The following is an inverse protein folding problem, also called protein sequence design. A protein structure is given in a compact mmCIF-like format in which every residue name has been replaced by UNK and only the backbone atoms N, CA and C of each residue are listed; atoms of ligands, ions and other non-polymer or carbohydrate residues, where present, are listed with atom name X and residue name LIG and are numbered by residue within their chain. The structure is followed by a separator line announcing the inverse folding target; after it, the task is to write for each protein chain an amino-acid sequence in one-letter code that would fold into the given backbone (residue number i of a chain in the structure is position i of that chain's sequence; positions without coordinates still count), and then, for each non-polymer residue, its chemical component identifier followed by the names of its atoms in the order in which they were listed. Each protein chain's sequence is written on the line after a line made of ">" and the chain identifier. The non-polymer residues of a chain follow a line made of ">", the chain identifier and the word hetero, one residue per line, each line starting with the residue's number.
data_IF_076375233952
#
_entry.id   IF_076375233952
#
_cell.length_a   1.000
_cell.length_b   1.000
_cell.length_c   1.000
_cell.angle_alpha   90.00
_cell.angle_beta   90.00
_cell.angle_gamma   90.00
#
_symmetry.space_group_name_H-M   'P 1'
#
loop_
_entity.id
_entity.type
_entity.pdbx_description
1 polymer ?
#
# COMPACT_ATOMS: atom_id res chain seq x y z
N UNK A 1 -3.82 -3.73 12.82
CA UNK A 1 -3.80 -3.42 11.37
C UNK A 1 -3.64 -4.84 10.65
N UNK A 2 -3.71 -5.03 9.48
CA UNK A 2 -2.82 -6.70 8.83
C UNK A 2 -1.98 -5.77 8.33
N UNK A 3 -0.99 -6.70 8.12
CA UNK A 3 0.19 -6.26 7.10
C UNK A 3 0.02 -6.48 5.33
N UNK A 4 0.57 -5.74 4.64
CA UNK A 4 0.34 -5.62 3.58
C UNK A 4 1.46 -6.19 2.61
N UNK A 5 1.03 -6.92 1.63
CA UNK A 5 2.34 -7.70 0.80
C UNK A 5 2.63 -6.69 -0.62
N UNK A 6 3.35 -6.43 -0.75
CA UNK A 6 3.84 -5.94 -2.23
C UNK A 6 4.76 -6.80 -2.54
N UNK A 7 4.46 -6.64 -4.16
CA UNK A 7 5.37 -7.33 -5.02
C UNK A 7 5.91 -6.60 -6.02
N UNK A 8 7.37 -5.91 -5.93
CA UNK A 8 7.88 -5.44 -6.75
C UNK A 8 9.19 -5.42 -7.50
N UNK A 9 9.90 -4.62 -8.11
CA UNK A 9 11.08 -5.16 -9.25
C UNK A 9 10.59 -4.56 -10.48
N UNK A 10 11.90 -4.64 -11.17
CA UNK A 10 11.83 -4.25 -12.69
C UNK A 10 11.06 -5.61 -13.52
N UNK A 11 10.61 -4.59 -14.66
CA UNK A 11 9.75 -5.30 -15.49
C UNK A 11 10.19 -6.79 -15.46
N UNK A 12 8.62 -8.14 -16.15
CA UNK A 12 9.55 -8.82 -16.53
C UNK A 12 9.90 -9.81 -15.84
N UNK A 13 9.62 -9.61 -14.65
CA UNK A 13 10.14 -10.60 -13.29
C UNK A 13 9.13 -11.58 -12.47
N UNK A 14 8.20 -11.92 -13.27
CA UNK A 14 7.27 -12.60 -13.02
C UNK A 14 6.36 -12.64 -11.45
N UNK A 15 6.30 -10.77 -11.34
CA UNK A 15 5.69 -10.43 -10.15
C UNK A 15 3.87 -10.64 -10.04
N UNK A 16 3.36 -10.48 -11.29
CA UNK A 16 2.03 -10.85 -11.97
C UNK A 16 1.55 -12.20 -11.48
N UNK A 17 2.44 -13.16 -12.14
CA UNK A 17 2.41 -14.46 -11.59
C UNK A 17 2.52 -14.76 -10.01
N UNK A 18 3.38 -14.74 -9.42
CA UNK A 18 3.59 -14.51 -7.98
C UNK A 18 2.66 -13.56 -7.20
N UNK A 19 1.75 -12.37 -7.65
CA UNK A 19 0.62 -12.06 -7.42
C UNK A 19 -0.57 -13.29 -6.88
N UNK A 20 -0.58 -13.87 -8.07
CA UNK A 20 -1.87 -14.46 -8.47
C UNK A 20 -1.81 -15.89 -8.11
N UNK A 21 -0.57 -16.39 -7.66
CA UNK A 21 -0.23 -17.21 -6.37
C UNK A 21 -0.49 -17.42 -5.36
N UNK A 22 0.19 -16.21 -4.60
CA UNK A 22 -0.74 -15.31 -3.09
C UNK A 22 -1.87 -15.05 -2.82
N UNK A 23 -2.68 -14.36 -4.12
CA UNK A 23 -3.73 -14.78 -3.89
C UNK A 23 -4.53 -15.98 -4.09
N UNK A 24 -4.37 -16.66 -4.96
CA UNK A 24 -4.78 -18.11 -4.56
C UNK A 24 -4.63 -18.71 -3.02
N UNK A 25 -3.32 -18.53 -2.80
CA UNK A 25 -2.81 -18.87 -1.19
C UNK A 25 -4.04 -18.42 -0.30
N UNK A 26 -3.77 -16.94 -0.28
CA UNK A 26 -4.72 -15.97 0.87
C UNK A 26 -6.00 -16.13 -0.01
N UNK A 27 -6.78 -17.26 -0.47
CA UNK A 27 -8.17 -17.30 -0.63
C UNK A 27 -8.53 -18.47 -0.30
N UNK A 28 -7.72 -19.25 0.43
CA UNK A 28 -8.06 -20.53 1.20
C UNK A 28 -8.27 -20.16 2.87
N UNK A 29 -9.24 -19.97 3.39
CA UNK A 29 -9.31 -20.00 4.92
C UNK A 29 -8.29 -20.51 5.60
N UNK A 30 -7.62 -21.73 5.83
CA UNK A 30 -6.48 -22.05 6.26
C UNK A 30 -5.66 -21.66 6.95
N UNK A 31 -5.12 -20.57 5.60
CA UNK A 31 -4.15 -20.11 4.97
C UNK A 31 -4.25 -18.69 5.46
N UNK A 32 -5.18 -18.54 6.34
CA UNK A 32 -5.91 -17.07 6.97
C UNK A 32 -5.84 -17.63 8.60
N UNK A 33 -5.90 -18.39 9.13
CA UNK A 33 -6.22 -18.49 10.56
C UNK A 33 -5.11 -18.15 11.48
N UNK A 34 -4.95 -16.94 12.01
CA UNK A 34 -3.93 -16.39 13.30
C UNK A 34 -4.58 -16.84 14.78
N UNK A 35 -4.09 -17.64 15.62
CA UNK A 35 -4.25 -17.63 17.15
C UNK A 35 -6.56 -17.91 17.10
N UNK A 36 -6.52 -18.90 15.99
CA UNK A 36 -7.77 -19.10 15.96
C UNK A 36 -8.72 -18.08 15.77
N UNK A 37 -8.28 -17.07 15.40
CA UNK A 37 -8.69 -15.99 14.71
C UNK A 37 -8.78 -15.58 13.12
N UNK A 38 -9.96 -15.73 12.60
CA UNK A 38 -10.14 -15.73 10.88
C UNK A 38 -9.45 -14.27 10.43
N UNK A 39 -8.97 -14.19 9.37
CA UNK A 39 -8.57 -12.78 8.47
C UNK A 39 -9.26 -12.71 7.38
N UNK A 40 -9.35 -11.84 7.34
CA UNK A 40 -10.58 -11.34 5.78
C UNK A 40 -9.68 -11.75 4.71
N UNK A 41 -10.27 -12.14 3.47
CA UNK A 41 -9.57 -12.14 2.25
C UNK A 41 -9.06 -10.58 1.80
N UNK A 42 -7.48 -10.84 1.55
CA UNK A 42 -6.89 -9.44 0.85
C UNK A 42 -7.96 -9.16 -0.27
N UNK A 43 -8.02 -7.80 -0.07
CA UNK A 43 -7.59 -6.95 -1.56
C UNK A 43 -6.37 -7.21 -2.44
N UNK A 44 -7.12 -7.04 -4.00
CA UNK A 44 -5.64 -7.60 -4.87
C UNK A 44 -5.63 -6.28 -6.08
N UNK A 45 -4.75 -5.89 -5.74
CA UNK A 45 -4.43 -4.57 -6.72
C UNK A 45 -3.45 -4.79 -7.62
N UNK A 46 -4.13 -4.80 -9.16
CA UNK A 46 -3.12 -5.45 -10.30
C UNK A 46 -2.63 -3.92 -10.59
N UNK A 47 -1.56 -4.40 -11.45
CA UNK A 47 -0.65 -3.22 -12.09
C UNK A 47 -0.87 -2.02 -12.94
N UNK A 48 -1.30 -0.66 -12.11
CA UNK A 48 -1.94 0.20 -12.32
C UNK A 48 -1.38 0.90 -13.63
N UNK A 49 0.03 0.81 -13.62
CA UNK A 49 0.66 1.46 -15.00
C UNK A 49 0.33 1.35 -16.43
N UNK A 50 -0.32 -0.01 -16.06
CA UNK A 50 -0.61 0.12 -18.03
C UNK A 50 -1.97 0.50 -18.09
N UNK A 51 -3.22 1.02 -17.03
CA UNK A 51 -4.17 1.55 -17.39
C UNK A 51 -3.70 3.27 -17.62
N UNK A 52 -2.96 3.47 -16.79
CA UNK A 52 -2.06 5.08 -16.58
C UNK A 52 -1.92 5.23 -18.15
N UNK A 53 -0.62 4.27 -18.62
CA UNK A 53 -0.19 4.79 -20.70
C UNK A 53 -1.50 4.78 -21.06
N UNK A 54 -2.41 4.31 -20.98
CA UNK A 54 -3.48 4.06 -22.16
C UNK A 54 -4.38 5.21 -21.98
N UNK A 55 -4.42 5.37 -21.03
CA UNK A 55 -5.65 6.69 -20.31
C UNK A 55 -5.23 7.84 -20.99
N UNK A 56 -3.89 8.05 -20.50
CA UNK A 56 -3.20 9.08 -21.04
C UNK A 56 -2.39 9.82 -22.13
N UNK A 57 -2.51 8.65 -22.92
CA UNK A 57 -1.93 8.40 -24.49
C UNK A 57 -0.15 8.50 -23.96
N UNK A 58 0.00 8.01 -23.06
CA UNK A 58 1.52 7.57 -22.51
C UNK A 58 2.23 6.40 -24.12
N UNK A 59 3.17 6.99 -24.80
CA UNK A 59 4.29 6.16 -25.50
C UNK A 59 5.09 5.55 -24.36
N UNK A 60 6.46 4.18 -25.08
CA UNK A 60 7.19 3.95 -24.41
C UNK A 60 8.37 5.01 -24.70
N UNK A 61 8.74 5.53 -25.79
CA UNK A 61 9.38 6.44 -26.22
C UNK A 61 9.40 7.87 -24.88
N UNK A 62 8.02 8.15 -24.94
CA UNK A 62 7.65 9.37 -23.67
C UNK A 62 8.84 8.77 -22.55
N UNK A 63 8.70 7.80 -22.23
CA UNK A 63 9.80 7.44 -20.80
C UNK A 63 11.23 7.57 -21.12
N UNK A 64 11.66 7.84 -22.20
CA UNK A 64 13.10 7.33 -23.07
C UNK A 64 13.76 8.42 -23.52
N UNK A 65 12.81 9.44 -23.76
CA UNK A 65 13.68 10.53 -25.00
C UNK A 65 13.22 11.84 -23.98
N UNK A 66 11.92 11.92 -23.30
CA UNK A 66 11.73 13.08 -22.14
C UNK A 66 11.98 12.98 -20.41
N UNK A 67 12.67 13.54 -19.92
CA UNK A 67 12.59 13.42 -18.78
C UNK A 67 11.30 13.70 -18.12
N UNK A 68 10.94 14.85 -18.62
CA UNK A 68 9.62 15.90 -18.51
C UNK A 68 8.46 14.79 -18.63
N UNK A 69 8.07 13.85 -19.41
CA UNK A 69 7.33 13.40 -19.66
C UNK A 69 7.39 12.10 -18.96
N UNK A 70 8.44 11.67 -18.88
CA UNK A 70 8.95 10.22 -17.85
C UNK A 70 8.33 10.75 -16.60
N UNK A 71 8.59 12.11 -16.00
CA UNK A 71 8.39 12.41 -14.33
C UNK A 71 6.87 12.54 -14.40
N UNK A 72 6.18 13.18 -15.20
CA UNK A 72 4.73 13.30 -15.60
C UNK A 72 3.64 11.80 -15.21
N UNK A 73 4.57 10.92 -16.38
CA UNK A 73 3.80 10.05 -16.31
C UNK A 73 4.16 9.08 -15.03
N UNK A 74 5.11 9.14 -14.31
CA UNK A 74 5.57 8.33 -12.80
C UNK A 74 4.61 8.76 -11.79
N UNK A 75 4.53 10.81 -11.78
CA UNK A 75 3.58 11.38 -11.28
C UNK A 75 2.00 10.61 -11.21
N UNK A 76 1.60 10.56 -12.75
CA UNK A 76 0.01 9.97 -12.45
C UNK A 76 0.26 8.38 -12.27
N UNK A 77 0.95 7.30 -12.74
CA UNK A 77 1.33 6.34 -11.60
C UNK A 77 1.14 6.16 -9.98
N UNK A 78 2.22 6.85 -9.70
CA UNK A 78 2.31 7.15 -8.29
C UNK A 78 0.71 7.54 -7.42
N UNK A 79 0.00 8.26 -8.48
CA UNK A 79 -1.29 8.90 -7.57
C UNK A 79 -2.31 7.85 -8.05
N UNK A 80 -2.26 7.03 -8.73
CA UNK A 80 -3.24 6.26 -9.54
C UNK A 80 -3.20 5.16 -8.50
N UNK A 81 -1.64 4.38 -7.72
CA UNK A 81 -1.48 3.53 -7.18
C UNK A 81 -1.95 3.99 -6.15
N UNK A 82 -1.81 4.98 -5.44
CA UNK A 82 -2.69 5.13 -3.89
C UNK A 82 -3.86 5.62 -4.15
N UNK A 83 -4.37 6.11 -5.06
CA UNK A 83 -6.13 5.78 -4.85
C UNK A 83 -6.33 4.53 -4.76
N UNK A 84 -5.91 3.27 -5.88
CA UNK A 84 -6.13 2.05 -5.74
C UNK A 84 -5.75 0.85 -4.21
N UNK A 85 -4.81 1.61 -3.94
CA UNK A 85 -4.73 0.92 -3.06
C UNK A 85 -5.47 1.30 -1.41
N UNK A 86 -6.24 2.61 -1.55
CA UNK A 86 -6.89 3.58 -0.67
C UNK A 86 -8.91 2.39 -0.65
N UNK A 87 -8.83 2.40 -1.90
CA UNK A 87 -9.90 1.97 -2.20
C UNK A 87 -9.82 0.12 -1.48
N UNK A 88 -9.02 -0.15 -2.27
CA UNK A 88 -8.96 -1.65 -1.61
C UNK A 88 -8.64 -1.97 -0.17
N UNK A 89 -8.09 -1.30 0.65
CA UNK A 89 -8.09 -0.93 1.57
C UNK A 89 -9.25 -0.94 2.55
N UNK A 90 -10.06 0.33 1.71
CA UNK A 90 -11.78 0.60 2.62
C UNK A 90 -12.85 -0.90 2.33
N UNK A 91 -12.16 -2.02 1.38
CA UNK A 91 -13.08 -2.88 1.11
C UNK A 91 -12.47 -4.13 1.88
N UNK A 92 -11.57 -4.69 1.98
CA UNK A 92 -10.80 -5.47 2.25
C UNK A 92 -9.65 -5.32 3.57
N UNK A 93 -9.28 -4.05 4.16
CA UNK A 93 -8.89 -3.99 5.68
C UNK A 93 -7.44 -4.51 5.29
N UNK A 94 -6.62 -5.05 4.35
CA UNK A 94 -5.11 -5.23 3.97
C UNK A 94 -5.30 -5.54 2.22
N UNK A 95 -4.47 -5.63 1.89
CA UNK A 95 -4.19 -5.78 -0.05
C UNK A 95 -2.97 -6.95 0.07
N UNK A 96 -3.36 -7.55 -1.13
CA UNK A 96 -1.59 -8.08 -2.29
C UNK A 96 -1.66 -7.29 -2.98
N UNK A 97 -0.21 -6.12 -3.56
CA UNK A 97 -0.09 -5.35 -4.96
C UNK A 97 0.65 -5.53 -5.78
N UNK A 98 0.34 -5.91 -6.95
CA UNK A 98 1.28 -6.01 -8.32
C UNK A 98 1.69 -4.66 -8.59
N UNK A 99 3.13 -4.93 -7.81
CA UNK A 99 3.80 -3.25 -7.77
C UNK A 99 3.26 -2.41 -6.79
N UNK A 100 4.15 -1.37 -6.35
CA UNK A 100 3.92 -0.18 -5.32
C UNK A 100 4.20 1.54 -5.40
N UNK A 101 4.29 2.14 -4.60
CA UNK A 101 4.73 3.25 -4.83
C UNK A 101 5.86 3.05 -4.92
N UNK A 102 6.51 2.20 -4.99
CA UNK A 102 8.39 2.59 -5.16
C UNK A 102 8.56 2.41 -6.36
N UNK A 103 7.73 1.70 -7.39
CA UNK A 103 7.87 1.51 -8.70
C UNK A 103 8.39 2.90 -9.31
N UNK A 104 7.37 3.77 -9.42
CA UNK A 104 7.18 4.59 -10.03
C UNK A 104 8.36 5.69 -9.90
N UNK A 105 8.92 6.38 -8.59
CA UNK A 105 10.23 6.56 -8.35
C UNK A 105 11.35 5.86 -8.70
N UNK A 106 11.65 4.52 -8.95
CA UNK A 106 12.46 3.78 -9.32
C UNK A 106 13.08 4.62 -10.86
N UNK A 107 11.50 4.18 -11.78
CA UNK A 107 11.61 4.87 -13.18
C UNK A 107 11.65 6.13 -12.98
N UNK A 108 11.38 7.15 -12.22
CA UNK A 108 11.67 8.00 -12.74
C UNK A 108 12.83 8.71 -12.02
N UNK A 109 13.56 7.92 -11.79
CA UNK A 109 15.04 7.93 -10.97
C UNK A 109 16.18 7.75 -12.14
N UNK A 110 15.22 6.27 -13.07
CA UNK A 110 16.24 5.87 -13.67
C UNK A 110 16.09 6.74 -15.20
N UNK A 111 14.89 7.31 -15.81
CA UNK A 111 14.70 7.73 -16.73
C UNK A 111 14.35 9.37 -16.68
N UNK A 112 14.03 9.52 -15.55
CA UNK A 112 13.98 11.13 -15.27
C UNK A 112 15.10 12.09 -14.78
N UNK A 113 16.43 11.08 -14.03
CA UNK A 113 17.49 11.42 -13.46
C UNK A 113 16.37 12.07 -11.58
N UNK A 114 17.73 11.69 -10.85
CA UNK A 114 17.52 11.96 -9.06
C UNK A 114 16.61 12.90 -8.69
N UNK A 115 16.15 14.51 -9.58
CA UNK A 115 15.63 15.61 -9.54
C UNK A 115 13.79 15.21 -9.54
N UNK A 116 13.49 14.15 -10.60
CA UNK A 116 12.30 13.50 -10.48
C UNK A 116 12.06 12.52 -9.48
N UNK A 117 12.98 11.74 -9.12
CA UNK A 117 12.75 10.79 -8.21
C UNK A 117 12.32 11.87 -6.93
N UNK A 118 13.31 12.71 -6.38
CA UNK A 118 13.13 13.41 -5.03
C UNK A 118 11.96 14.26 -4.83
N UNK A 119 11.02 14.69 -6.08
CA UNK A 119 9.75 15.21 -6.29
C UNK A 119 8.87 14.88 -6.04
N UNK A 120 9.00 12.93 -6.46
CA UNK A 120 8.24 12.16 -6.21
C UNK A 120 7.92 11.16 -4.60
N UNK A 121 9.50 11.82 -3.97
CA UNK A 121 9.35 11.23 -2.77
C UNK A 121 8.70 12.30 -1.62
N UNK A 122 8.78 13.72 -2.07
CA UNK A 122 8.43 14.83 -1.51
C UNK A 122 6.70 14.80 -1.38
N UNK A 123 5.78 14.19 -2.59
CA UNK A 123 4.39 14.05 -2.34
C UNK A 123 3.66 13.57 -1.43
N UNK A 124 2.77 13.58 -0.89
CA UNK A 124 1.91 13.51 0.03
C UNK A 124 1.72 11.92 0.01
N UNK A 125 1.57 11.45 -1.56
CA UNK A 125 1.03 10.14 -1.70
C UNK A 125 2.07 9.12 -1.58
N UNK A 126 3.53 9.59 -1.51
CA UNK A 126 4.68 8.51 -1.54
C UNK A 126 4.58 8.65 0.16
N UNK A 127 4.24 9.75 0.97
CA UNK A 127 4.30 10.02 2.22
C UNK A 127 3.57 8.63 2.85
N UNK A 128 2.31 8.50 2.62
CA UNK A 128 1.43 7.32 3.00
C UNK A 128 1.55 6.26 2.32
N UNK A 129 2.07 6.31 1.20
CA UNK A 129 2.60 4.89 0.51
C UNK A 129 3.60 4.09 1.19
N UNK A 130 4.54 4.66 1.22
CA UNK A 130 5.98 4.97 2.29
C UNK A 130 6.49 4.07 3.08
N UNK A 131 4.87 4.71 4.23
CA UNK A 131 4.84 4.31 5.75
C UNK A 131 4.09 3.06 5.61
N UNK A 132 2.96 2.94 4.99
CA UNK A 132 2.46 1.40 4.47
C UNK A 132 3.59 0.58 4.24
N UNK A 133 4.35 0.38 3.16
CA UNK A 133 5.54 -0.48 2.71
C UNK A 133 6.51 -0.91 3.89
N UNK A 134 6.66 0.20 4.84
CA UNK A 134 7.76 0.00 6.13
C UNK A 134 6.80 -0.82 6.90
N UNK A 135 6.12 -1.08 7.24
CA UNK A 135 4.86 -2.24 8.03
C UNK A 135 4.19 -3.54 7.23
N UNK A 136 4.48 -3.22 6.05
CA UNK A 136 3.99 -4.29 5.14
C UNK A 136 5.30 -5.31 4.53
N UNK A 137 4.91 -6.69 4.46
CA UNK A 137 5.72 -7.67 3.68
C UNK A 137 5.80 -7.05 2.01
N UNK A 138 7.47 -6.46 1.79
CA UNK A 138 7.96 -6.03 0.35
C UNK A 138 8.83 -7.38 -0.48
N UNK A 139 8.54 -7.86 -1.42
CA UNK A 139 8.77 -8.86 -2.11
C UNK A 139 9.48 -8.39 -3.42
N UNK A 140 10.72 -8.13 -2.98
CA UNK A 140 11.73 -7.74 -4.54
C UNK A 140 11.92 -9.05 -5.47
N UNK A 141 11.04 -9.11 -6.94
CA UNK A 141 11.89 -9.89 -7.39
C UNK A 141 12.86 -9.40 -8.52
N UNK A 142 13.54 -10.10 -8.61
CA UNK A 142 14.88 -9.95 -9.11
C UNK A 142 14.70 -10.54 -10.61
N UNK A 143 15.46 -9.85 -11.65
CA UNK A 143 15.54 -9.97 -12.80
C UNK A 143 15.98 -11.41 -13.40
N UNK A 144 15.16 -12.19 -14.17
CA UNK A 144 15.17 -13.81 -14.60
C UNK A 144 14.68 -13.52 -16.31
N UNK A 145 16.40 -13.91 -17.25
CA UNK A 145 15.40 -13.75 -18.51
C UNK A 145 14.51 -14.76 -19.16
N UNK A 146 14.03 -16.14 -18.59
CA UNK A 146 12.94 -16.23 -18.68
C UNK A 146 11.88 -15.72 -18.56
N UNK A 147 11.11 -14.67 -18.11
CA UNK A 147 10.27 -13.55 -18.09
C UNK A 147 10.33 -12.67 -18.96
N UNK A 148 11.13 -12.09 -19.57
CA UNK A 148 11.64 -11.00 -20.44
C UNK A 148 10.64 -11.28 -22.15
N UNK A 149 9.71 -10.63 -21.73
CA UNK A 149 8.40 -11.01 -23.29
C UNK A 149 8.04 -9.43 -23.25
N UNK A 150 7.77 -9.06 -24.67
CA UNK A 150 7.84 -8.17 -25.14
C UNK A 150 5.80 -8.05 -25.51
N UNK A 151 5.30 -7.56 -24.82
CA UNK A 151 3.60 -7.17 -24.75
C UNK A 151 3.84 -5.88 -25.58
N UNK A 152 4.19 -5.29 -26.80
CA UNK A 152 4.02 -3.98 -26.90
C UNK A 152 3.82 -2.78 -26.42
N UNK A 153 3.80 -2.92 -25.36
CA UNK A 153 2.94 -1.69 -24.26
C UNK A 153 4.28 -1.53 -23.26
N UNK A 154 4.31 -2.45 -22.57
CA UNK A 154 5.47 -1.80 -21.78
C UNK A 154 7.16 -1.74 -21.78
N UNK A 155 7.67 -0.63 -21.30
CA UNK A 155 8.95 -0.20 -21.39
C UNK A 155 9.82 -1.69 -21.30
N UNK A 156 10.79 -1.94 -22.19
CA UNK A 156 11.44 -3.08 -21.93
C UNK A 156 12.84 -2.69 -22.09
N UNK A 157 13.73 -3.45 -21.14
CA UNK A 157 15.02 -3.03 -21.08
C UNK A 157 16.22 -3.66 -22.21
N UNK A 158 17.07 -2.43 -22.88
CA UNK A 158 17.42 -2.80 -23.83
C UNK A 158 18.44 -3.34 -23.70
N UNK A 159 19.03 -3.88 -22.80
CA UNK A 159 20.12 -4.76 -22.60
C UNK A 159 19.71 -5.57 -20.99
N UNK A 160 20.80 -6.57 -20.83
CA UNK A 160 21.07 -7.25 -19.35
C UNK A 160 21.23 -6.32 -18.58
N UNK A 161 22.65 -5.34 -18.68
CA UNK A 161 22.82 -4.31 -17.85
C UNK A 161 21.87 -3.14 -17.33
N UNK A 162 20.93 -2.71 -18.38
CA UNK A 162 20.02 -1.66 -17.72
C UNK A 162 18.56 -2.55 -17.03
N UNK A 163 19.00 -3.75 -17.11
CA UNK A 163 17.99 -4.26 -16.21
C UNK A 163 18.51 -4.76 -14.85
N UNK A 164 19.95 -5.20 -14.65
CA UNK A 164 20.31 -5.10 -13.35
C UNK A 164 20.60 -4.05 -12.26
N UNK A 165 20.72 -2.51 -13.67
CA UNK A 165 21.10 -1.23 -13.15
C UNK A 165 19.51 -0.78 -12.33
N UNK A 166 18.50 -1.32 -13.12
CA UNK A 166 17.18 -1.01 -12.36
C UNK A 166 17.10 -1.90 -10.99
N UNK A 167 17.42 -3.19 -11.04
CA UNK A 167 17.13 -3.48 -9.88
C UNK A 167 18.14 -3.33 -8.56
N UNK A 168 19.35 -2.89 -9.01
CA UNK A 168 20.27 -2.19 -8.03
C UNK A 168 19.81 -0.81 -7.92
N UNK A 169 18.90 -0.26 -8.22
CA UNK A 169 17.93 0.56 -8.10
C UNK A 169 16.99 0.71 -7.17
N UNK A 170 16.28 -0.61 -6.90
CA UNK A 170 15.13 -1.16 -6.68
C UNK A 170 15.57 -1.09 -5.31
N UNK A 171 16.86 -2.12 -4.86
CA UNK A 171 17.42 -2.33 -3.58
C UNK A 171 18.18 -1.04 -3.15
N UNK A 172 18.58 -0.03 -3.63
CA UNK A 172 19.19 1.05 -3.31
C UNK A 172 17.60 2.48 -2.46
N UNK A 173 16.52 2.50 -3.24
CA UNK A 173 15.41 3.41 -3.00
C UNK A 173 14.66 2.52 -1.53
N UNK A 174 14.66 1.11 -1.72
CA UNK A 174 13.97 0.79 -0.44
C UNK A 174 15.11 0.76 0.67
N UNK A 175 16.17 0.43 0.54
CA UNK A 175 17.44 0.71 2.12
C UNK A 175 17.27 2.30 2.16
N UNK A 176 16.95 2.89 1.48
CA UNK A 176 16.99 4.79 1.74
C UNK A 176 15.97 4.84 2.46
N UNK A 177 14.82 4.30 2.08
CA UNK A 177 13.48 4.56 2.59
C UNK A 177 13.21 3.69 4.01
N UNK A 178 14.41 2.90 4.37
CA UNK A 178 13.97 2.02 5.66
C UNK A 178 12.99 0.96 5.56
N UNK A 179 12.56 0.13 3.81
CA UNK A 179 11.47 -0.52 3.79
C UNK A 179 12.30 -1.50 3.61
N UNK A 180 12.08 -2.80 4.83
CA UNK A 180 12.74 -3.47 4.52
C UNK A 180 12.13 -5.10 3.27
N UNK A 181 12.80 -5.93 2.49
CA UNK A 181 12.12 -6.74 1.54
C UNK A 181 12.94 -8.17 1.63
N UNK A 182 12.26 -8.85 1.18
CA UNK A 182 12.57 -10.30 0.63
C UNK A 182 12.58 -10.34 -0.63
N UNK A 183 14.39 -10.68 -0.92
CA UNK A 183 14.67 -11.54 -2.18
C UNK A 183 13.64 -12.57 -2.53
N UNK A 184 13.10 -12.65 -3.82
CA UNK A 184 12.93 -13.92 -4.95
C UNK A 184 14.07 -14.02 -5.66
N UNK A 185 15.18 -15.03 -5.33
CA UNK A 185 15.90 -15.61 -6.14
C UNK A 185 15.28 -16.87 -7.07
N UNK A 186 15.38 -16.71 -8.53
CA UNK A 186 15.05 -17.01 -9.65
C UNK A 186 14.99 -18.86 -9.88
N UNK A 187 15.91 -18.88 -8.41
CA UNK A 187 16.25 -20.31 -7.88
C UNK A 187 15.55 -21.20 -6.65
N UNK A 188 14.85 -20.45 -6.30
CA UNK A 188 13.95 -20.72 -5.22
C UNK A 188 12.41 -21.85 -5.66
N UNK A 189 12.41 -22.52 -5.30
CA UNK A 189 10.63 -23.60 -5.16
C UNK A 189 10.05 -22.11 -4.60
N UNK A 190 9.22 -21.80 -5.57
CA UNK A 190 7.79 -21.29 -5.13
C UNK A 190 7.12 -21.43 -3.93
N UNK A 191 6.97 -22.80 -3.37
CA UNK A 191 6.61 -23.02 -2.22
C UNK A 191 7.34 -22.64 -1.07
N UNK A 192 8.49 -22.83 -0.82
CA UNK A 192 9.62 -22.01 -0.29
C UNK A 192 9.63 -20.07 0.09
N UNK A 193 8.98 -19.98 -1.28
CA UNK A 193 8.89 -18.45 -1.21
C UNK A 193 7.80 -18.33 -1.04
N UNK A 194 6.62 -18.62 -1.17
CA UNK A 194 5.29 -18.84 -0.38
C UNK A 194 5.68 -18.89 1.09
N UNK A 195 6.11 -19.74 1.85
CA UNK A 195 6.29 -20.32 3.05
C UNK A 195 7.17 -18.87 3.47
N UNK A 196 8.06 -18.66 2.80
CA UNK A 196 8.62 -17.28 3.60
C UNK A 196 7.96 -16.17 3.47
N UNK A 197 7.01 -15.76 2.78
CA UNK A 197 6.50 -14.55 2.58
C UNK A 197 5.28 -14.81 3.95
N UNK A 198 4.33 -16.08 4.21
CA UNK A 198 3.68 -16.25 5.13
C UNK A 198 4.40 -16.09 6.52
N UNK A 199 5.49 -16.49 6.59
CA UNK A 199 6.19 -16.70 8.29
C UNK A 199 6.60 -14.50 8.53
N UNK A 200 6.95 -14.26 7.72
CA UNK A 200 6.88 -12.83 7.39
C UNK A 200 6.04 -12.06 7.59
N UNK A 201 4.90 -12.33 7.13
CA UNK A 201 3.71 -11.65 7.24
C UNK A 201 2.43 -11.87 8.97
N UNK A 202 3.39 -13.12 9.08
CA UNK A 202 2.32 -13.27 10.38
C UNK A 202 3.04 -12.88 11.57
N UNK A 203 4.62 -12.78 11.54
CA UNK A 203 5.38 -12.11 12.34
C UNK A 203 4.99 -10.56 12.46
N UNK A 204 4.67 -9.72 11.35
CA UNK A 204 4.48 -8.57 11.49
C UNK A 204 2.75 -8.59 11.80
N UNK A 205 2.14 -9.31 11.60
CA UNK A 205 0.47 -9.30 12.16
C UNK A 205 0.34 -9.36 13.40
N UNK A 206 1.45 -10.70 14.21
CA UNK A 206 1.71 -10.71 15.65
C UNK A 206 2.35 -9.18 16.30
N UNK A 207 3.46 -9.11 15.68
CA UNK A 207 3.75 -7.15 16.17
C UNK A 207 2.60 -6.09 16.04
N UNK A 208 1.94 -6.34 15.28
CA UNK A 208 0.81 -5.47 15.07
C UNK A 208 -0.34 -5.64 16.26
N UNK A 209 -0.70 -7.00 16.31
CA UNK A 209 -1.60 -7.56 17.46
C UNK A 209 -1.01 -6.83 18.89
N UNK A 210 0.38 -7.22 18.88
CA UNK A 210 0.98 -7.43 20.28
C UNK A 210 0.91 -5.51 21.00
N UNK A 211 1.18 -4.71 19.81
CA UNK A 211 1.08 -3.12 19.63
C UNK A 211 -0.26 -2.79 20.31
N UNK A 212 -1.27 -3.16 19.46
CA UNK A 212 -2.51 -2.89 20.39
C UNK A 212 -2.96 -3.26 21.73
N UNK A 213 -2.63 -4.57 22.04
CA UNK A 213 -2.95 -4.67 23.05
C UNK A 213 -2.21 -3.92 24.49
N UNK A 214 -0.95 -3.38 23.81
CA UNK A 214 -0.47 -2.54 25.25
C UNK A 214 -0.69 -0.94 24.87
N UNK A 215 -1.01 -1.15 24.11
CA UNK A 215 -2.21 0.31 23.97
C UNK A 215 -3.40 0.44 24.53
N UNK A 216 -3.91 -0.19 24.50
CA UNK A 216 -5.12 -1.03 25.69
C UNK A 216 -4.83 -1.22 27.07
N UNK A 217 -3.79 -1.61 27.51
CA UNK A 217 -3.26 -1.50 28.72
C UNK A 217 -3.91 -0.05 29.62
N UNK A 218 -4.83 -0.88 30.56
CA UNK A 218 -5.34 0.56 31.74
C UNK A 218 -3.78 1.24 32.14
N UNK A 219 -4.05 2.08 32.31
CA UNK A 219 -2.93 3.65 32.38
C UNK A 219 -3.01 3.17 34.01
N UNK A 220 -1.85 2.94 35.37
CA UNK A 220 -1.89 2.47 36.20
C UNK A 220 -2.32 3.56 37.11
N UNK A 221 -3.53 3.87 37.75
CA UNK A 221 -4.23 4.28 38.41
C UNK A 221 -2.96 5.56 39.24
N UNK A 222 -3.07 6.57 38.91
CA UNK A 222 -1.94 7.15 40.22
C UNK A 222 -2.56 6.62 41.58
N UNK A 223 -2.32 6.15 42.46
CA UNK A 223 -2.79 6.38 43.41
C UNK A 223 -2.60 7.62 44.45
N UNK A 224 -3.76 7.43 44.87
CA UNK A 224 -3.93 9.76 45.36
C UNK A 224 -3.56 9.39 46.41
N UNK A 225 -2.37 10.30 46.51
CA UNK A 225 -1.95 10.10 47.89
C UNK A 225 -3.47 10.67 49.03
N UNK A 226 -3.17 10.33 49.95
CA UNK A 226 -4.83 10.87 50.94
C UNK A 226 -4.43 12.44 51.50
N UNK A 227 -4.72 13.12 50.62
CA UNK A 227 -5.03 14.52 51.36
C UNK A 227 -5.37 14.71 52.84
N UNK A 228 -4.27 14.70 53.75
CA UNK A 228 -4.37 15.53 55.02
C UNK A 228 -5.26 16.99 54.69
N UNK A 229 -6.77 17.21 54.53
CA UNK A 229 -6.82 18.52 55.04
C UNK A 229 -8.42 18.51 54.74
N UNK A 230 -9.31 18.51 55.73
CA UNK A 230 -10.61 19.01 56.22
C UNK A 230 -10.90 19.89 56.42
N UNK A 231 -11.70 20.42 55.97
CA UNK A 231 -12.74 21.51 56.99
C UNK A 231 -14.09 21.29 56.78
N UNK A 232 -15.33 21.89 57.70
CA UNK A 232 -16.11 21.92 58.18
C UNK A 232 -17.42 21.67 57.36
N UNK A 233 -18.57 21.14 58.14
CA UNK A 233 -19.97 20.84 57.44
C UNK A 233 -20.55 22.29 57.28
N UNK A 234 -21.67 22.77 56.42
CA UNK A 234 -22.81 23.36 56.56
C UNK A 234 -22.89 23.28 55.18
N UNK A 235 -24.43 22.33 54.85
CA UNK A 235 -25.48 22.67 55.04
C UNK A 235 -26.81 22.82 53.57
N UNK A 236 -27.71 22.53 53.41
CA UNK A 236 -28.23 22.51 52.72
C UNK A 236 -28.19 22.54 50.68
N UNK A 237 -29.36 21.16 50.65
CA UNK A 237 -30.43 21.34 49.21
C UNK A 237 -31.18 22.31 49.10
N UNK A 238 -32.34 22.82 47.95
CA UNK A 238 -31.72 21.51 47.22
C UNK A 238 -32.09 21.94 45.65
N UNK A 239 -32.70 20.98 44.91
CA UNK A 239 -33.48 21.21 43.54
C UNK A 239 -32.70 20.77 42.15
N UNK A 240 -33.98 20.32 41.74
CA UNK A 240 -33.39 19.80 40.14
C UNK A 240 -33.81 20.68 39.05
N UNK A 241 -33.10 20.25 37.64
CA UNK A 241 -33.60 20.40 36.44
C UNK A 241 -32.92 19.76 35.52
N UNK A 242 -33.47 18.83 34.77
CA UNK A 242 -33.83 18.32 33.87
C UNK A 242 -33.64 18.83 32.50
N UNK A 243 -32.77 18.75 31.75
CA UNK A 243 -32.83 19.74 30.15
C UNK A 243 -32.03 18.40 29.65
N UNK A 244 -33.17 17.88 28.80
CA UNK A 244 -32.94 16.92 27.20
C UNK A 244 -32.65 17.94 26.47
N UNK A 245 -31.19 17.07 25.81
CA UNK A 245 -30.95 17.75 24.68
C UNK A 245 -31.12 16.69 23.53
N UNK A 246 -32.17 17.62 22.96
CA UNK A 246 -32.70 17.49 21.49
C UNK A 246 -31.35 17.65 20.71
N UNK A 247 -30.94 16.30 19.65
CA UNK A 247 -30.42 16.95 18.09
C UNK A 247 -31.09 17.23 17.62
N UNK A 248 -30.87 18.00 16.24
CA UNK A 248 -31.46 18.20 15.00
C UNK A 248 -31.66 17.40 14.28
N UNK A 249 -32.58 16.93 13.41
CA UNK A 249 -32.46 15.91 12.32
C UNK A 249 -31.82 15.97 11.37
N UNK A 250 -30.63 15.35 10.54
CA UNK A 250 -29.80 15.31 9.32
C UNK A 250 -30.68 15.38 8.21
N UNK A 251 -30.39 16.64 7.22
CA UNK A 251 -31.22 16.98 6.38
C UNK A 251 -30.13 16.01 5.28
N UNK A 252 -31.44 15.13 4.69
CA UNK A 252 -31.07 13.92 3.36
C UNK A 252 -31.25 14.79 2.33
N UNK A 253 -29.54 14.80 1.51
CA UNK A 253 -29.95 15.34 0.10
C UNK A 253 -30.59 15.05 -0.61
N UNK A 254 -31.02 15.33 -1.76
CA UNK A 254 -31.76 14.38 -2.73
C UNK A 254 -31.08 13.97 -3.62
N UNK A 255 -31.19 12.20 -4.47
CA UNK A 255 -30.21 11.87 -5.83
C UNK A 255 -29.48 13.34 -6.82
N UNK A 256 -28.56 12.75 -7.09
CA UNK A 256 -27.97 13.00 -8.50
C UNK A 256 -28.42 12.37 -9.67
N UNK A 257 -29.27 13.23 -10.52
CA UNK A 257 -29.24 12.78 -12.09
C UNK A 257 -28.47 12.05 -12.39
N UNK A 258 -28.31 10.75 -13.05
CA UNK A 258 -27.44 9.79 -13.86
C UNK A 258 -27.90 10.57 -15.61
N UNK A 259 -26.52 11.43 -15.94
CA UNK A 259 -26.52 11.74 -17.56
C UNK A 259 -26.21 10.82 -18.22
N UNK A 260 -27.77 11.13 -19.22
CA UNK A 260 -27.61 9.73 -20.42
C UNK A 260 -26.70 10.03 -21.32
N UNK A 261 -26.69 9.32 -22.23
CA UNK A 261 -25.50 9.00 -23.27
C UNK A 261 -25.81 10.06 -24.30
N UNK A 262 -24.89 10.92 -25.05
CA UNK A 262 -24.77 11.56 -26.10
C UNK A 262 -24.79 10.77 -27.19
N UNK A 263 -26.28 10.91 -28.51
CA UNK A 263 -25.53 9.79 -29.39
C UNK A 263 -25.49 11.13 -30.40
N UNK A 264 -24.34 11.13 -30.79
CA UNK A 264 -23.78 12.06 -32.04
C UNK A 264 -24.56 11.54 -33.31
N UNK A 265 -24.81 12.59 -34.20
CA UNK A 265 -25.56 12.69 -35.03
C UNK A 265 -24.19 12.82 -36.43
N UNK A 266 -24.30 11.96 -37.45
CA UNK A 266 -23.80 12.31 -38.96
C UNK A 266 -24.14 13.35 -39.34
#
# INVERSE_FOLDING_TARGET
>A
MFPNIYVVGAQSTGKTTLVSVLESHFANPDNRIQNGVHIPVPGVVREVARGVLIQHGFTRDDIRISPERCLELQQHILAAQWQRERDSLGESGWLISDRSGVDPIIYAQHFGGKSAACQLLQCKNWQELGERMRSSVVVLCSPEAKFLKDDGVRLMPRDVQEWEDLHKAFCNVLDENGIPYLVRDGVANQDVLIGMIRMEWNSRLNANLAALDVARAPVPSLSVMPSRFAPPRTGSTPSAATTGATYPPVAVLPPVPLAGPHRGAA
#
